data_IF_469965975676
#
_entry.id   IF_469965975676
#
_cell.length_a   1.000
_cell.length_b   1.000
_cell.length_c   1.000
_cell.angle_alpha   90.00
_cell.angle_beta   90.00
_cell.angle_gamma   90.00
#
_symmetry.space_group_name_H-M   'P 1'
#
loop_
_entity.id
_entity.type
_entity.pdbx_description
1 polymer ?
#
# COMPACT_ATOMS: atom_id res chain seq x y z
N UNK A 1 -2.82 -17.24 19.27
CA UNK A 1 -3.06 -15.92 18.55
C UNK A 1 -2.22 -16.10 18.06
N UNK A 2 -2.23 -15.14 16.59
CA UNK A 2 -1.31 -14.81 15.80
C UNK A 2 -0.83 -13.37 15.73
N UNK A 3 0.74 -12.88 15.82
CA UNK A 3 1.06 -11.65 15.31
C UNK A 3 1.53 -11.16 14.29
N UNK A 4 0.40 -10.10 13.52
CA UNK A 4 0.54 -9.65 11.87
C UNK A 4 1.03 -8.48 12.38
N UNK A 5 2.48 -8.13 11.66
CA UNK A 5 3.10 -6.43 11.07
C UNK A 5 2.81 -6.93 10.11
N UNK A 6 1.46 -5.98 10.04
CA UNK A 6 0.69 -5.21 8.87
C UNK A 6 1.51 -4.01 8.23
N UNK A 7 1.99 -3.61 6.97
CA UNK A 7 3.47 -3.14 6.46
C UNK A 7 2.48 -1.52 5.45
N UNK A 8 2.69 -0.74 5.32
CA UNK A 8 2.67 0.06 3.97
C UNK A 8 3.39 -0.09 3.05
N UNK A 9 3.30 -0.30 1.67
CA UNK A 9 4.72 -0.16 0.49
C UNK A 9 5.18 1.12 0.71
N UNK A 10 6.54 0.78 0.54
CA UNK A 10 7.09 2.27 0.30
C UNK A 10 7.37 3.10 -1.03
N UNK A 11 7.52 4.25 -1.31
CA UNK A 11 7.13 5.33 -1.39
C UNK A 11 7.30 4.88 -3.15
N UNK A 12 6.37 4.82 -3.86
CA UNK A 12 6.61 4.75 -5.18
C UNK A 12 6.18 5.96 -6.47
N UNK A 13 6.14 6.10 -7.29
CA UNK A 13 5.46 7.17 -8.51
C UNK A 13 4.68 7.79 -8.31
N UNK A 14 3.63 7.22 -7.98
CA UNK A 14 2.12 7.34 -7.49
C UNK A 14 2.25 8.13 -6.47
N UNK A 15 3.10 8.12 -5.68
CA UNK A 15 2.97 8.67 -3.92
C UNK A 15 3.94 10.47 -4.82
N UNK A 16 5.36 9.69 -5.20
CA UNK A 16 5.83 11.10 -5.67
C UNK A 16 5.05 12.07 -7.18
N UNK A 17 4.70 11.54 -7.69
CA UNK A 17 4.43 12.80 -8.88
C UNK A 17 2.31 12.84 -8.14
N UNK A 18 1.90 12.35 -7.76
CA UNK A 18 0.25 12.62 -6.82
C UNK A 18 -0.54 12.15 -7.89
N UNK A 19 -0.12 10.82 -8.64
CA UNK A 19 -0.81 9.90 -9.40
C UNK A 19 -1.66 9.05 -8.81
N UNK A 20 -3.16 8.86 -9.07
CA UNK A 20 -3.53 7.45 -8.51
C UNK A 20 -3.29 6.47 -8.84
N UNK A 21 -3.08 5.75 -7.91
CA UNK A 21 -2.36 4.36 -8.36
C UNK A 21 -3.01 3.12 -8.33
N UNK A 22 -3.90 2.83 -7.51
CA UNK A 22 -5.13 1.78 -7.32
C UNK A 22 -3.92 0.49 -7.91
N UNK A 23 -5.02 0.05 -9.13
CA UNK A 23 -4.18 -1.07 -9.48
C UNK A 23 -3.24 -0.59 -10.64
N UNK A 24 -2.97 0.68 -11.18
CA UNK A 24 -1.59 1.31 -11.98
C UNK A 24 -0.71 1.30 -10.87
N UNK A 25 0.26 0.61 -11.20
CA UNK A 25 1.46 0.11 -10.87
C UNK A 25 2.72 0.87 -11.12
N UNK A 26 2.95 1.83 -10.45
CA UNK A 26 4.08 2.78 -10.43
C UNK A 26 5.56 2.17 -9.67
N UNK A 27 6.65 2.25 -10.91
CA UNK A 27 7.96 1.94 -9.44
C UNK A 27 8.41 2.81 -8.19
N UNK A 28 8.94 1.68 -7.68
CA UNK A 28 9.01 2.35 -5.96
C UNK A 28 9.81 3.61 -6.57
N UNK A 29 10.64 4.67 -5.96
CA UNK A 29 11.15 5.98 -5.85
C UNK A 29 12.51 5.24 -5.21
N UNK A 30 13.39 6.31 -5.65
CA UNK A 30 15.32 6.58 -4.89
C UNK A 30 15.14 6.71 -3.28
N UNK A 31 13.74 7.22 -2.97
CA UNK A 31 13.57 7.51 -1.40
C UNK A 31 13.02 6.03 -1.15
N UNK A 32 12.19 5.73 -1.73
CA UNK A 32 11.32 4.47 -1.33
C UNK A 32 12.43 3.29 -0.90
N UNK A 33 13.43 3.27 -1.82
CA UNK A 33 14.72 2.03 -1.16
C UNK A 33 14.95 2.85 -0.32
N UNK A 34 15.23 3.68 0.14
CA UNK A 34 15.79 4.21 1.52
C UNK A 34 15.28 3.83 2.77
N UNK A 35 13.50 3.71 2.58
CA UNK A 35 12.51 3.88 3.21
C UNK A 35 12.84 1.90 3.48
N UNK A 36 12.52 0.89 2.44
CA UNK A 36 12.82 -0.35 2.40
C UNK A 36 14.07 -0.46 3.14
N UNK A 37 15.79 0.11 3.38
CA UNK A 37 16.65 0.02 3.68
C UNK A 37 16.24 0.57 5.27
N UNK A 38 15.65 1.57 6.01
CA UNK A 38 15.09 1.54 7.36
C UNK A 38 14.32 0.23 7.82
N UNK A 39 13.49 0.10 6.69
CA UNK A 39 12.61 -0.79 7.32
C UNK A 39 12.98 -2.17 7.39
N UNK A 40 14.28 -2.39 6.20
CA UNK A 40 14.76 -4.08 6.68
C UNK A 40 15.39 -3.83 8.25
N UNK A 41 16.57 -2.34 8.93
CA UNK A 41 17.04 -2.63 9.80
C UNK A 41 15.39 -2.60 11.26
N UNK A 42 14.75 -1.91 10.76
CA UNK A 42 13.13 -2.05 12.19
C UNK A 42 13.47 -3.43 12.34
N UNK A 43 13.38 -4.29 11.44
CA UNK A 43 12.69 -5.98 11.28
C UNK A 43 13.59 -6.84 11.37
N UNK A 44 15.02 -6.29 11.39
CA UNK A 44 16.32 -7.25 11.71
C UNK A 44 16.54 -8.22 13.09
N UNK A 45 16.04 -7.65 14.03
CA UNK A 45 15.69 -8.77 15.14
C UNK A 45 14.71 -9.34 15.45
N UNK A 46 13.87 -8.53 14.82
CA UNK A 46 11.98 -9.23 14.86
C UNK A 46 12.31 -10.94 14.23
N UNK A 47 11.54 -11.61 14.60
CA UNK A 47 11.28 -13.36 14.45
C UNK A 47 9.69 -12.95 13.93
N UNK A 48 10.30 -13.61 12.18
CA UNK A 48 9.44 -13.69 11.07
C UNK A 48 9.42 -14.92 10.71
N UNK A 49 8.29 -15.54 11.02
CA UNK A 49 7.73 -16.93 10.50
C UNK A 49 7.37 -16.89 8.81
N UNK A 50 6.59 -16.06 8.60
CA UNK A 50 6.15 -15.95 7.42
C UNK A 50 5.63 -14.75 6.48
N UNK A 51 6.03 -14.14 5.23
CA UNK A 51 5.80 -13.01 4.27
C UNK A 51 4.60 -13.08 3.49
N UNK A 52 3.49 -12.23 3.66
CA UNK A 52 2.48 -11.78 3.20
C UNK A 52 2.51 -10.89 1.74
N UNK A 53 2.51 -10.49 0.87
CA UNK A 53 2.72 -8.95 0.11
C UNK A 53 1.08 -9.18 -0.67
N UNK A 54 1.10 -7.56 -1.48
CA UNK A 54 0.15 -7.52 -2.55
C UNK A 54 0.69 -7.90 -3.28
N UNK A 55 -0.03 -8.13 -4.55
CA UNK A 55 0.78 -8.99 -5.67
C UNK A 55 1.14 -7.88 -6.99
N UNK A 56 0.91 -6.12 -6.53
CA UNK A 56 1.08 -5.18 -7.01
C UNK A 56 3.35 -4.89 -7.12
N UNK A 57 4.20 -4.52 -7.69
CA UNK A 57 5.13 -4.77 -7.63
C UNK A 57 5.73 -3.70 -6.48
N UNK A 58 5.17 -2.47 -6.54
CA UNK A 58 5.55 -1.65 -4.88
C UNK A 58 5.55 -2.30 -3.98
N UNK A 59 4.86 -3.56 -3.74
CA UNK A 59 4.45 -4.14 -2.43
C UNK A 59 5.26 -5.71 -2.48
N UNK A 60 5.47 -5.78 -3.36
CA UNK A 60 6.82 -7.02 -3.65
C UNK A 60 7.88 -6.73 -3.48
N UNK A 61 8.23 -5.01 -3.69
CA UNK A 61 9.88 -4.78 -3.73
C UNK A 61 9.74 -3.95 -2.48
N UNK A 62 9.16 -3.68 -1.60
CA UNK A 62 8.74 -3.36 -0.51
C UNK A 62 8.77 -4.45 0.55
N UNK A 63 8.27 -6.22 0.17
CA UNK A 63 8.56 -7.04 0.93
C UNK A 63 10.50 -7.44 1.03
N UNK A 64 11.29 -7.13 -0.01
CA UNK A 64 12.52 -7.20 0.04
C UNK A 64 12.97 -6.80 1.76
N UNK A 65 12.28 -5.53 2.15
CA UNK A 65 12.99 -5.28 3.56
C UNK A 65 13.06 -6.19 4.89
N UNK A 66 12.04 -7.48 4.57
CA UNK A 66 11.63 -8.66 5.33
C UNK A 66 12.83 -9.45 4.82
N UNK A 67 12.76 -9.98 3.78
CA UNK A 67 13.97 -11.43 3.15
C UNK A 67 15.22 -10.90 3.39
N UNK A 68 15.53 -9.94 3.77
CA UNK A 68 17.24 -9.40 3.89
C UNK A 68 17.47 -10.05 4.88
N UNK A 69 16.69 -10.17 5.88
CA UNK A 69 17.36 -10.77 7.50
C UNK A 69 16.59 -11.90 7.71
N UNK A 70 15.75 -12.38 6.91
CA UNK A 70 14.58 -13.40 6.99
C UNK A 70 14.79 -14.45 5.80
N UNK A 71 14.85 -15.84 6.08
CA UNK A 71 14.98 -16.72 5.04
C UNK A 71 13.43 -17.13 5.11
N UNK A 72 12.55 -15.81 4.96
CA UNK A 72 11.45 -16.47 4.40
C UNK A 72 10.42 -15.63 2.76
N UNK A 73 10.36 -16.66 1.89
CA UNK A 73 9.52 -16.53 0.87
C UNK A 73 8.86 -15.66 0.73
N UNK A 74 8.74 -14.51 0.13
CA UNK A 74 7.27 -13.51 0.01
C UNK A 74 6.24 -13.93 -1.00
N UNK A 75 5.10 -14.42 -0.47
CA UNK A 75 3.46 -14.83 -1.18
C UNK A 75 3.01 -13.74 -1.51
N UNK A 76 2.97 -13.51 -2.52
CA UNK A 76 2.44 -13.00 -3.29
C UNK A 76 0.51 -13.18 -3.34
N UNK A 77 0.00 -12.26 -3.21
CA UNK A 77 -1.72 -12.84 -3.04
C UNK A 77 -2.12 -11.39 -3.86
N UNK A 78 -3.72 -11.06 -4.41
CA UNK A 78 -4.26 -10.04 -5.04
C UNK A 78 -5.16 -9.76 -4.08
N UNK A 79 -5.43 -10.24 -2.98
CA UNK A 79 -6.45 -10.31 -1.38
C UNK A 79 -5.70 -9.13 -0.92
N UNK A 80 -5.00 -8.60 -0.92
CA UNK A 80 -4.02 -7.88 -0.46
C UNK A 80 -3.54 -6.22 -1.06
N UNK A 81 -4.42 -6.82 -2.24
CA UNK A 81 -3.85 -5.29 -2.95
C UNK A 81 -4.64 -4.29 -2.92
N UNK A 82 -4.18 -2.91 -3.48
CA UNK A 82 -5.02 -1.57 -3.36
C UNK A 82 -6.54 -1.58 -3.93
N UNK A 83 -7.46 -0.49 -3.26
CA UNK A 83 -8.74 -0.73 -3.97
C UNK A 83 -8.32 -0.23 -5.50
N UNK A 84 -9.35 -0.71 -6.17
CA UNK A 84 -9.23 -0.61 -7.70
C UNK A 84 -9.65 0.66 -8.06
N UNK A 85 -9.09 1.47 -8.55
CA UNK A 85 -9.61 3.28 -9.12
C UNK A 85 -10.44 3.16 -10.12
N UNK A 86 -10.37 2.42 -11.08
CA UNK A 86 -11.52 2.29 -12.33
C UNK A 86 -10.23 3.30 -13.20
N UNK A 87 -11.71 4.20 -13.74
CA UNK A 87 -11.43 5.23 -14.59
C UNK A 87 -10.22 6.07 -13.52
N UNK A 88 -10.09 6.34 -12.62
CA UNK A 88 -9.09 7.39 -11.62
C UNK A 88 -7.90 6.90 -11.84
N UNK A 89 -7.40 5.67 -12.52
CA UNK A 89 -5.92 4.94 -11.95
C UNK A 89 -4.78 5.87 -13.35
N UNK A 90 -3.83 5.63 -12.74
CA UNK A 90 -2.62 6.62 -13.41
C UNK A 90 -3.16 7.91 -13.82
N UNK A 91 -4.08 8.86 -13.23
CA UNK A 91 -4.17 10.27 -13.55
C UNK A 91 -3.95 11.07 -12.38
N UNK A 92 -3.70 12.28 -12.45
CA UNK A 92 -3.07 13.38 -11.53
C UNK A 92 -4.61 13.33 -10.61
N UNK A 93 -4.47 13.55 -9.00
CA UNK A 93 -5.49 13.68 -8.07
C UNK A 93 -6.07 15.50 -8.76
N UNK A 94 -5.38 16.19 -9.06
CA UNK A 94 -5.83 17.49 -9.19
C UNK A 94 -6.51 17.39 -10.38
N UNK A 95 -6.35 16.88 -11.59
CA UNK A 95 -7.19 16.51 -12.76
C UNK A 95 -8.63 15.66 -12.51
N UNK A 96 -8.48 14.80 -11.45
CA UNK A 96 -9.42 14.24 -10.52
C UNK A 96 -10.84 14.64 -10.43
N UNK A 97 -9.73 15.58 -8.94
CA UNK A 97 -10.51 16.30 -8.32
C UNK A 97 -11.68 17.62 -9.14
N UNK A 98 -11.00 18.04 -10.28
CA UNK A 98 -11.55 19.08 -11.25
C UNK A 98 -12.60 18.49 -12.00
N UNK A 99 -12.40 17.20 -12.59
CA UNK A 99 -13.31 16.32 -13.60
C UNK A 99 -14.64 15.64 -12.75
N UNK A 100 -14.11 14.99 -11.17
CA UNK A 100 -15.06 14.58 -10.46
C UNK A 100 -14.76 15.12 -9.24
N UNK A 101 -15.38 16.19 -8.70
CA UNK A 101 -15.69 16.51 -7.39
C UNK A 101 -16.36 16.43 -6.73
N UNK A 102 -17.51 15.67 -7.17
CA UNK A 102 -18.59 15.49 -6.14
C UNK A 102 -18.16 13.77 -5.35
N UNK A 103 -17.19 12.68 -6.50
CA UNK A 103 -16.82 11.82 -6.04
C UNK A 103 -15.25 11.83 -5.27
N UNK A 104 -15.06 12.58 -6.26
CA UNK A 104 -13.98 13.09 -5.33
C UNK A 104 -13.92 13.30 -3.57
N UNK A 105 -14.95 14.02 -3.53
CA UNK A 105 -15.47 14.68 -1.74
C UNK A 105 -15.99 13.22 -1.22
N UNK A 106 -16.64 12.64 -1.38
CA UNK A 106 -17.19 11.24 -1.16
C UNK A 106 -15.64 10.17 -0.88
N UNK A 107 -14.92 9.64 -1.99
CA UNK A 107 -13.25 9.51 -1.71
C UNK A 107 -12.72 9.47 -0.57
N UNK A 108 -12.65 10.69 -0.30
CA UNK A 108 -12.36 11.02 1.14
C UNK A 108 -12.86 11.95 2.23
N UNK A 109 -14.18 11.77 2.02
CA UNK A 109 -15.09 11.62 3.64
C UNK A 109 -16.33 10.54 4.21
N UNK A 110 -16.72 10.38 2.49
CA UNK A 110 -17.54 9.09 2.32
C UNK A 110 -17.20 7.80 1.17
N UNK A 111 -16.31 7.12 1.65
CA UNK A 111 -16.26 6.52 0.70
C UNK A 111 -17.25 5.51 0.29
N UNK A 112 -18.03 5.08 1.10
CA UNK A 112 -19.22 4.12 0.65
C UNK A 112 -20.05 4.72 -0.21
N UNK A 113 -20.25 5.88 -0.81
CA UNK A 113 -20.98 6.69 -1.67
C UNK A 113 -19.90 6.89 -2.94
N UNK A 114 -18.69 6.69 -2.67
CA UNK A 114 -18.01 6.77 -4.26
C UNK A 114 -17.70 5.58 -5.12
N UNK A 115 -17.95 5.86 -5.93
CA UNK A 115 -18.52 4.92 -7.30
C UNK A 115 -17.73 5.73 -8.35
N UNK A 116 -17.13 4.92 -9.17
CA UNK A 116 -16.94 5.63 -10.79
C UNK A 116 -16.26 4.24 -11.89
N UNK A 117 -16.76 4.55 -12.70
CA UNK A 117 -16.72 3.20 -13.83
C UNK A 117 -15.24 2.53 -13.29
N UNK A 118 -15.31 0.98 -13.36
CA UNK A 118 -14.05 0.01 -12.21
C UNK A 118 -13.88 0.18 -11.33
N UNK A 119 -14.06 1.23 -10.69
CA UNK A 119 -13.88 1.32 -9.29
C UNK A 119 -14.60 -0.04 -8.44
N UNK A 120 -13.69 0.15 -7.24
CA UNK A 120 -13.90 -1.21 -6.47
C UNK A 120 -15.01 -0.88 -5.17
N UNK A 121 -15.79 -1.21 -5.14
CA UNK A 121 -16.82 -0.43 -3.70
C UNK A 121 -15.72 -0.80 -2.15
N UNK A 122 -15.83 0.31 -1.66
CA UNK A 122 -14.68 0.05 -0.33
C UNK A 122 -15.19 -1.11 0.71
N UNK A 123 -16.47 -1.59 0.42
CA UNK A 123 -17.11 -2.87 1.29
C UNK A 123 -16.50 -3.81 0.54
N UNK A 124 -16.06 -4.28 -0.41
CA UNK A 124 -15.50 -5.26 -0.82
C UNK A 124 -14.21 -5.35 -1.12
N UNK A 125 -13.48 -4.47 -0.91
CA UNK A 125 -11.89 -4.17 0.00
C UNK A 125 -11.89 -4.19 1.37
N UNK A 126 -12.67 -3.68 2.59
CA UNK A 126 -12.95 -4.11 3.54
C UNK A 126 -13.30 -5.73 3.97
N UNK A 127 -13.63 -6.51 3.27
CA UNK A 127 -14.39 -7.71 3.36
C UNK A 127 -13.08 -8.61 2.24
N UNK A 128 -12.12 -8.76 1.54
CA UNK A 128 -11.33 -9.49 0.92
C UNK A 128 -9.99 -9.34 2.13
N UNK A 129 -10.00 -7.89 2.87
CA UNK A 129 -8.46 -7.86 3.58
C UNK A 129 -9.22 -7.97 4.67
N UNK A 130 -10.30 -8.29 5.90
CA UNK A 130 -10.67 -8.95 6.35
C UNK A 130 -10.35 -10.61 6.43
N UNK A 131 -11.19 -10.98 5.37
CA UNK A 131 -10.63 -12.44 5.14
C UNK A 131 -9.52 -13.30 4.68
N UNK A 132 -8.63 -12.26 3.93
CA UNK A 132 -7.51 -12.44 4.01
C UNK A 132 -6.35 -12.58 5.45
N UNK A 133 -6.53 -11.26 6.28
CA UNK A 133 -6.28 -11.27 7.50
C UNK A 133 -6.37 -12.43 8.24
N UNK A 134 -7.49 -12.94 8.28
CA UNK A 134 -8.53 -14.38 9.57
C UNK A 134 -7.74 -15.70 8.68
N UNK A 135 -7.64 -15.71 7.51
CA UNK A 135 -7.21 -17.02 6.86
C UNK A 135 -5.70 -17.20 7.09
N UNK A 136 -4.64 -15.96 7.33
CA UNK A 136 -3.76 -16.04 7.43
C UNK A 136 -3.32 -15.94 8.60
N UNK A 137 -3.77 -15.41 9.90
CA UNK A 137 -4.53 -15.74 11.47
C UNK A 137 -4.21 -17.01 11.56
N UNK A 138 -5.44 -17.50 11.24
CA UNK A 138 -5.91 -19.28 11.09
C UNK A 138 -4.62 -20.29 10.59
N UNK A 139 -3.78 -19.87 9.86
CA UNK A 139 -3.08 -21.03 8.84
C UNK A 139 -1.49 -20.41 9.62
N UNK A 140 -1.75 -19.46 10.24
CA UNK A 140 0.03 -18.98 10.96
C UNK A 140 -0.52 -19.33 12.96
N UNK A 141 -1.13 -19.93 13.14
CA UNK A 141 -1.43 -19.64 14.87
C UNK A 141 -0.74 -19.84 15.27
N UNK A 142 0.00 -18.87 16.59
CA UNK A 142 0.99 -18.76 17.65
C UNK A 142 2.51 -18.50 16.30
N UNK A 143 1.95 -18.15 15.47
CA UNK A 143 3.45 -17.41 14.51
C UNK A 143 2.82 -15.93 14.97
N UNK A 144 4.81 -15.59 13.97
CA UNK A 144 4.30 -13.41 13.81
C UNK A 144 4.61 -13.99 12.03
N UNK A 145 3.66 -12.92 11.13
CA UNK A 145 3.33 -12.94 10.07
C UNK A 145 3.78 -11.41 9.34
N UNK A 146 4.72 -11.08 8.49
CA UNK A 146 4.65 -9.66 8.10
C UNK A 146 3.71 -9.75 6.60
N UNK A 147 2.78 -8.51 6.54
CA UNK A 147 2.10 -8.34 5.90
C UNK A 147 1.96 -7.07 4.90
N UNK A 148 2.60 -6.97 3.65
CA UNK A 148 2.65 -6.10 2.99
C UNK A 148 1.28 -5.70 1.98
N UNK A 149 0.87 -4.56 2.10
CA UNK A 149 -0.40 -3.76 1.36
C UNK A 149 0.03 -2.37 1.34
N UNK A 150 -1.13 -1.91 0.83
CA UNK A 150 -1.47 -0.46 0.75
C UNK A 150 -2.32 0.67 1.46
N UNK A 151 -2.17 2.33 1.09
CA UNK A 151 -2.98 2.75 2.22
C UNK A 151 -4.30 2.61 2.22
N UNK A 152 -5.44 2.65 1.41
CA UNK A 152 -6.54 2.85 1.40
C UNK A 152 -7.43 1.51 2.09
N UNK A 153 -6.25 -0.46 1.28
CA UNK A 153 -6.59 -1.45 1.65
C UNK A 153 -6.43 -1.67 3.18
N UNK A 154 -5.66 -1.19 3.61
CA UNK A 154 -5.30 -1.50 5.02
C UNK A 154 -6.04 0.16 6.33
N UNK A 155 -6.10 0.71 5.63
CA UNK A 155 -6.75 2.01 6.20
C UNK A 155 -8.49 1.23 6.27
N UNK A 156 -8.85 0.69 4.84
CA UNK A 156 -10.47 0.48 5.41
C UNK A 156 -10.10 -1.00 5.98
N UNK A 157 -9.27 -1.62 6.04
CA UNK A 157 -9.45 -2.93 7.08
C UNK A 157 -9.69 -2.60 8.26
N UNK A 158 -9.01 -1.06 8.96
CA UNK A 158 -8.33 -1.10 10.13
C UNK A 158 -10.07 -0.23 10.73
N UNK A 159 -10.65 0.24 9.82
CA UNK A 159 -11.67 0.77 10.33
C UNK A 159 -13.09 -0.38 10.65
N UNK A 160 -12.68 -1.26 9.31
CA UNK A 160 -13.77 -2.16 10.69
C UNK A 160 -13.04 -2.72 11.35
N UNK A 161 -12.04 -3.05 11.70
CA UNK A 161 -11.61 -3.54 13.46
C UNK A 161 -11.90 -2.99 14.22
N UNK A 162 -11.60 -1.29 14.29
CA UNK A 162 -11.83 -0.51 15.22
C UNK A 162 -13.24 -0.02 15.12
N UNK A 163 -14.06 -0.36 14.66
CA UNK A 163 -15.68 -0.12 14.08
C UNK A 163 -15.92 1.37 13.72
N UNK A 164 -15.05 1.43 13.07
CA UNK A 164 -14.90 3.07 12.90
C UNK A 164 -16.29 2.75 11.07
N UNK A 165 -17.21 3.70 11.07
CA UNK A 165 -18.40 3.36 10.49
C UNK A 165 -17.27 4.34 8.64
N UNK A 166 -17.74 4.27 7.51
CA UNK A 166 -17.14 4.27 6.20
C UNK A 166 -17.16 6.00 6.10
N UNK A 167 -18.28 6.52 6.73
CA UNK A 167 -18.43 8.27 6.52
C UNK A 167 -17.77 8.98 7.91
N UNK A 168 -17.01 7.69 8.77
CA UNK A 168 -16.02 8.64 9.78
C UNK A 168 -14.67 8.04 9.14
N UNK A 169 -14.36 7.41 8.83
CA UNK A 169 -13.01 6.99 7.75
C UNK A 169 -12.11 7.90 7.68
N UNK A 170 -11.98 9.18 7.30
CA UNK A 170 -11.28 10.38 7.98
C UNK A 170 -11.05 10.55 8.79
N UNK A 171 -11.54 9.98 9.58
CA UNK A 171 -10.99 10.07 11.20
C UNK A 171 -9.70 9.36 11.68
N UNK A 172 -9.99 8.34 10.78
CA UNK A 172 -8.19 7.24 10.80
C UNK A 172 -7.36 7.80 9.68
N UNK A 173 -6.13 8.28 10.33
CA UNK A 173 -5.25 9.19 9.47
C UNK A 173 -4.45 7.51 8.34
N UNK A 174 -4.01 8.17 7.38
CA UNK A 174 -3.41 7.57 6.72
C UNK A 174 -1.98 7.56 6.95
N UNK A 175 -1.63 5.76 6.96
CA UNK A 175 0.29 5.59 7.49
C UNK A 175 1.12 6.14 6.47
N UNK A 176 2.12 7.15 6.84
CA UNK A 176 3.01 7.13 5.99
C UNK A 176 3.93 5.98 5.22
N UNK A 177 4.43 5.95 3.92
CA UNK A 177 4.98 4.91 3.52
C UNK A 177 5.91 4.09 3.99
N UNK A 178 6.31 2.88 4.23
CA UNK A 178 6.67 1.88 4.84
C UNK A 178 6.16 1.61 6.54
N UNK A 179 5.49 2.33 7.09
CA UNK A 179 4.54 2.67 8.10
C UNK A 179 3.93 0.95 8.57
N UNK A 180 4.10 0.67 9.73
CA UNK A 180 3.93 -0.16 10.23
C UNK A 180 2.89 -0.62 11.57
N UNK A 181 1.71 -1.37 11.46
CA UNK A 181 0.58 -1.97 12.05
C UNK A 181 0.84 -2.49 12.55
N UNK A 182 0.62 -3.18 14.04
CA UNK A 182 0.77 -4.39 14.88
C UNK A 182 -0.80 -4.89 15.01
N UNK A 183 -0.83 -6.05 14.81
CA UNK A 183 -2.57 -6.97 15.09
C UNK A 183 -1.95 -7.74 15.52
N UNK A 184 -2.74 -8.26 16.81
CA UNK A 184 -2.87 -9.59 17.57
C UNK A 184 -4.38 -10.10 17.44
N UNK A 185 -4.25 -11.57 16.79
CA UNK A 185 -5.51 -11.99 15.67
C UNK A 185 -5.81 -13.13 16.54
N UNK A 186 -7.23 -13.57 16.92
CA UNK A 186 -7.32 -14.54 17.85
C UNK A 186 -8.47 -15.28 17.29
N UNK A 187 -8.78 -16.15 16.58
CA UNK A 187 -10.03 -16.30 15.93
C UNK A 187 -10.85 -15.35 14.91
N UNK A 188 -11.58 -14.64 15.19
CA UNK A 188 -12.34 -13.58 14.99
C UNK A 188 -12.14 -12.35 15.17
N UNK A 189 -11.31 -12.41 16.49
CA UNK A 189 -10.67 -11.14 17.33
C UNK A 189 -9.71 -10.82 16.76
N UNK A 190 -9.44 -9.47 16.57
CA UNK A 190 -8.58 -8.15 16.64
C UNK A 190 -8.33 -7.52 17.45
N UNK A 191 -7.31 -7.39 17.77
CA UNK A 191 -6.86 -6.21 18.86
C UNK A 191 -5.49 -5.59 17.99
N UNK A 192 -5.71 -4.09 17.74
CA UNK A 192 -5.01 -3.34 16.81
C UNK A 192 -4.36 -2.87 18.54
N UNK A 193 -2.47 -3.40 18.76
CA UNK A 193 -1.70 -2.80 19.62
C UNK A 193 -1.03 -1.20 19.33
N UNK A 194 -0.75 -1.28 17.62
CA UNK A 194 -0.76 0.45 17.57
C UNK A 194 -0.89 0.13 15.72
N UNK A 195 -0.87 1.33 15.10
CA UNK A 195 -0.90 1.52 13.99
C UNK A 195 -0.19 2.41 13.12
N UNK A 196 -0.05 3.05 11.77
CA UNK A 196 0.64 3.85 10.90
C UNK A 196 1.94 4.23 12.09
N UNK A 197 2.73 3.62 12.85
CA UNK A 197 4.11 3.92 13.57
C UNK A 197 5.36 3.73 12.39
N UNK A 198 5.91 4.96 11.92
CA UNK A 198 6.48 5.36 10.88
C UNK A 198 8.51 5.57 12.27
N UNK A 199 8.31 5.45 13.25
CA UNK A 199 9.71 5.73 14.20
C UNK A 199 10.73 5.19 13.73
N UNK A 200 10.78 3.99 12.69
CA UNK A 200 11.97 3.97 12.01
C UNK A 200 12.50 4.79 10.65
N UNK A 201 11.42 5.52 10.30
CA UNK A 201 11.98 6.73 9.51
C UNK A 201 12.80 7.69 9.93
N UNK A 202 13.98 8.56 9.38
CA UNK A 202 14.41 9.86 9.77
C UNK A 202 13.10 10.63 9.05
N UNK A 203 13.14 11.93 9.71
CA UNK A 203 12.20 13.19 8.80
C UNK A 203 12.53 13.03 7.51
N UNK A 204 13.60 12.65 7.02
CA UNK A 204 14.38 13.34 6.08
C UNK A 204 13.83 12.47 4.91
N UNK A 205 13.20 10.88 5.39
CA UNK A 205 12.77 9.59 4.67
C UNK A 205 11.37 9.72 4.79
N UNK A 206 10.56 10.58 5.60
CA UNK A 206 9.06 10.33 5.76
C UNK A 206 8.63 11.46 4.25
N UNK A 207 7.80 10.50 3.44
CA UNK A 207 7.09 10.87 2.22
C UNK A 207 5.45 11.99 2.63
N UNK A 208 5.59 12.12 4.04
CA UNK A 208 4.75 12.92 4.94
C UNK A 208 5.10 14.48 5.35
N UNK A 209 6.24 13.80 5.99
CA UNK A 209 7.49 14.69 6.18
C UNK A 209 7.65 16.18 5.38
N UNK A 210 8.03 15.31 3.53
CA UNK A 210 8.49 16.09 2.67
C UNK A 210 7.23 16.67 1.96
N UNK A 211 5.99 16.13 1.82
CA UNK A 211 4.67 16.68 0.99
C UNK A 211 4.02 16.76 1.98
N UNK A 212 3.32 18.45 1.45
CA UNK A 212 2.15 19.10 2.70
C UNK A 212 0.63 19.24 2.01
N UNK A 213 0.13 18.13 0.50
CA UNK A 213 -0.88 17.70 0.44
C UNK A 213 -2.09 17.28 1.14
N UNK A 214 -1.34 16.67 2.03
CA UNK A 214 -2.19 15.50 3.09
C UNK A 214 -2.85 16.49 4.33
N UNK A 215 -1.79 18.27 4.16
CA UNK A 215 -2.76 18.69 5.38
C UNK A 215 -3.91 19.98 5.06
N UNK A 216 -4.24 19.54 3.59
CA UNK A 216 -5.79 20.34 2.99
C UNK A 216 -5.13 21.68 2.75
N UNK A 217 -3.64 22.43 2.83
CA UNK A 217 -3.84 23.68 2.13
C UNK A 217 -2.70 23.35 0.68
N UNK A 218 -3.12 23.68 -0.16
CA UNK A 218 -2.60 23.79 -1.69
C UNK A 218 -0.98 24.15 -1.52
N UNK A 219 -0.48 24.19 -3.06
CA UNK A 219 0.53 23.82 -3.37
C UNK A 219 1.89 23.90 -3.08
N UNK A 220 2.68 23.51 -3.64
CA UNK A 220 3.98 23.09 -3.72
C UNK A 220 4.68 21.82 -3.33
N UNK A 221 3.91 20.42 -4.36
CA UNK A 221 4.90 19.64 -4.94
C UNK A 221 5.19 20.47 -6.35
N UNK A 222 6.66 20.40 -5.93
CA UNK A 222 7.80 20.83 -7.11
C UNK A 222 7.41 19.53 -8.03
N UNK A 223 7.74 19.86 -9.23
CA UNK A 223 7.02 18.97 -10.72
C UNK A 223 8.25 18.19 -10.90
N UNK A 224 9.12 17.40 -10.12
CA UNK A 224 9.69 16.70 -9.88
C UNK A 224 9.68 15.69 -11.45
N UNK A 225 10.02 16.08 -12.46
CA UNK A 225 10.34 15.60 -13.39
C UNK A 225 10.70 14.27 -13.62
N UNK A 226 10.13 13.40 -14.22
CA UNK A 226 10.36 11.79 -14.30
C UNK A 226 11.67 11.51 -14.93
N UNK A 227 12.57 12.22 -15.19
CA UNK A 227 13.69 12.36 -15.73
C UNK A 227 15.01 12.20 -14.99
N UNK A 228 14.55 12.43 -13.73
CA UNK A 228 15.52 13.27 -12.33
C UNK A 228 15.18 11.98 -11.65
N UNK A 229 14.45 10.19 -11.67
CA UNK A 229 14.91 9.49 -11.54
C UNK A 229 15.65 8.76 -11.47
N UNK A 230 16.58 8.13 -10.61
CA UNK A 230 17.95 6.72 -10.86
C UNK A 230 17.12 5.92 -10.19
N UNK A 231 16.59 4.98 -10.72
CA UNK A 231 16.55 3.07 -10.68
C UNK A 231 17.84 2.59 -9.89
N UNK A 232 17.56 2.70 -8.88
CA UNK A 232 18.72 1.77 -8.23
C UNK A 232 18.74 -0.47 -8.81
N UNK A 233 17.94 -0.55 -9.27
CA UNK A 233 17.34 -1.87 -10.07
C UNK A 233 18.11 -1.85 -11.46
N UNK A 234 18.44 -2.91 -12.22
CA UNK A 234 18.37 -2.94 -13.45
C UNK A 234 17.40 -2.90 -14.20
N UNK A 235 16.99 -2.54 -15.76
CA UNK A 235 15.61 -2.11 -16.39
C UNK A 235 15.37 -3.63 -16.42
N UNK A 236 15.74 -4.90 -16.30
CA UNK A 236 15.18 -6.07 -16.27
C UNK A 236 14.47 -6.48 -15.20
N UNK A 237 15.27 -6.10 -14.10
CA UNK A 237 14.10 -6.11 -12.54
C UNK A 237 12.93 -5.55 -12.60
N UNK A 238 12.52 -4.31 -13.07
CA UNK A 238 11.18 -3.38 -13.46
C UNK A 238 10.85 -3.74 -14.15
N UNK A 239 11.27 -3.75 -15.89
CA UNK A 239 9.75 -5.06 -16.71
C UNK A 239 9.77 -6.42 -16.36
N UNK A 240 10.52 -6.63 -15.01
CA UNK A 240 9.17 -8.21 -14.75
C UNK A 240 8.44 -7.65 -14.05
N UNK A 241 8.94 -6.84 -12.51
CA UNK A 241 7.90 -6.90 -11.97
C UNK A 241 6.21 -6.00 -12.79
N UNK A 242 6.75 -5.10 -13.93
CA UNK A 242 5.39 -4.64 -14.58
C UNK A 242 4.75 -5.35 -15.36
N UNK A 243 5.75 -6.79 -15.90
CA UNK A 243 4.97 -7.54 -16.04
C UNK A 243 3.70 -9.09 -15.73
N UNK A 244 4.98 -8.94 -14.08
CA UNK A 244 3.56 -9.89 -13.22
C UNK A 244 2.86 -8.89 -12.76
N UNK A 245 3.21 -7.81 -12.47
CA UNK A 245 1.72 -6.98 -11.80
C UNK A 245 0.51 -6.88 -13.15
N UNK A 246 1.01 -6.66 -14.73
CA UNK A 246 0.14 -6.73 -15.25
C UNK A 246 -0.83 -7.78 -15.73
N UNK A 247 0.35 -10.01 -15.96
CA UNK A 247 -0.47 -10.53 -15.73
C UNK A 247 -1.63 -11.09 -14.39
N UNK A 248 -0.99 -10.26 -13.53
CA UNK A 248 -1.70 -10.58 -12.20
C UNK A 248 -3.19 -9.70 -12.03
N UNK A 249 -3.56 -8.55 -13.01
CA UNK A 249 -4.63 -7.99 -12.97
C UNK A 249 -5.03 -8.64 -14.39
N UNK A 250 -4.78 -8.88 -15.62
CA UNK A 250 -5.77 -9.62 -17.07
C UNK A 250 -5.15 -11.10 -16.79
N UNK A 251 -4.76 -11.76 -16.15
CA UNK A 251 -4.64 -13.35 -16.05
C UNK A 251 -3.25 -14.11 -17.42
N UNK A 252 -2.77 -13.28 -18.04
CA UNK A 252 -1.85 -13.49 -19.11
C UNK A 252 -0.67 -12.02 -18.97
N UNK A 253 0.49 -12.58 -20.03
CA UNK A 253 1.29 -11.26 -19.98
C UNK A 253 0.58 -10.76 -21.92
N UNK A 254 -0.38 -11.39 -21.95
CA UNK A 254 -0.74 -10.91 -23.79
C UNK A 254 -1.38 -9.70 -23.79
N UNK A 255 -0.57 -8.91 -24.75
CA UNK A 255 -1.10 -7.13 -24.73
C UNK A 255 0.33 -6.49 -23.72
N UNK A 256 0.71 -6.94 -22.93
CA UNK A 256 2.00 -6.40 -22.07
C UNK A 256 2.97 -5.55 -22.90
N UNK A 257 2.43 -4.54 -23.55
CA UNK A 257 3.73 -3.56 -24.09
C UNK A 257 4.40 -3.01 -22.81
N UNK A 258 6.15 -3.10 -22.88
CA UNK A 258 6.66 -2.39 -21.99
C UNK A 258 6.61 -0.80 -22.40
N UNK A 259 6.58 -0.17 -21.63
CA UNK A 259 6.41 1.33 -21.77
C UNK A 259 8.03 1.68 -20.56
N UNK A 260 8.89 1.84 -20.60
CA UNK A 260 10.11 2.60 -20.31
C UNK A 260 9.80 3.99 -20.26
#
# INVERSE_FOLDING_TARGET
>A
MTKIYLIRHAEAEGNLYRRIQGHWDGSITALGLQQIDALAQRFRHEHIDALYCSNLSRARVTAEAITRYHDVPAVATPRLAEICMGVWEGRAWGDVEHEFPEQMRYFNTDPEKWSVPGGEPIREVQKRMTRAIQDLAARHDGQTVAVVSHGMAIRAYLCTVLGIPNSEMSTLPYGDNTSVSLLLVDGERTTVEYYNDNRHLPPALSTFGRQTWWRGSGSGAENLRYEQLTFPHDEAFYLQCYRDAWCNVHGSDEGFVPEL
#
